data_IF_122609564739
#
_entry.id   IF_122609564739
#
_cell.length_a   1.000
_cell.length_b   1.000
_cell.length_c   1.000
_cell.angle_alpha   90.00
_cell.angle_beta   90.00
_cell.angle_gamma   90.00
#
_symmetry.space_group_name_H-M   'P 1'
#
loop_
_entity.id
_entity.type
_entity.pdbx_description
1 polymer ?
#
# COMPACT_ATOMS: atom_id res chain seq x y z
N UNK A 1 7.76 25.95 -25.89
CA UNK A 1 8.30 25.57 -24.64
C UNK A 1 9.15 24.28 -24.79
N UNK A 2 10.45 24.45 -24.32
CA UNK A 2 11.55 23.20 -24.91
C UNK A 2 11.11 22.18 -24.27
N UNK A 3 10.88 21.02 -24.50
CA UNK A 3 10.98 19.61 -24.19
C UNK A 3 12.35 19.69 -23.43
N UNK A 4 12.95 19.89 -22.25
CA UNK A 4 14.18 19.32 -22.13
C UNK A 4 13.87 17.65 -21.93
N UNK A 5 14.68 17.13 -22.74
CA UNK A 5 14.33 16.03 -22.70
C UNK A 5 15.36 15.61 -21.10
N UNK A 6 15.06 15.10 -20.11
CA UNK A 6 15.74 15.13 -19.06
C UNK A 6 16.38 13.47 -19.08
N UNK A 7 18.23 13.61 -19.42
CA UNK A 7 18.76 12.79 -19.70
C UNK A 7 19.50 12.14 -18.32
N UNK A 8 19.45 10.76 -18.39
CA UNK A 8 20.05 9.92 -17.38
C UNK A 8 21.13 9.99 -16.80
N UNK A 9 22.16 11.21 -16.98
CA UNK A 9 23.66 11.09 -16.97
C UNK A 9 23.96 11.21 -15.84
N UNK A 10 23.24 11.89 -14.58
CA UNK A 10 23.29 12.33 -13.09
C UNK A 10 22.94 11.60 -12.31
N UNK A 11 23.94 10.62 -11.35
CA UNK A 11 23.93 9.72 -10.25
C UNK A 11 23.50 10.74 -9.35
N UNK A 12 22.46 10.45 -9.09
CA UNK A 12 21.51 10.97 -7.40
C UNK A 12 21.45 10.33 -6.53
N UNK A 13 22.54 9.37 -6.33
CA UNK A 13 22.43 8.61 -5.28
C UNK A 13 22.30 8.59 -3.75
N UNK A 14 23.24 10.18 -3.54
CA UNK A 14 23.60 10.75 -2.59
C UNK A 14 22.38 11.70 -2.39
N UNK A 15 20.95 12.14 -2.94
CA UNK A 15 20.58 13.48 -3.36
C UNK A 15 20.49 14.24 -3.82
N UNK A 16 19.79 15.36 -4.34
CA UNK A 16 20.50 16.50 -5.40
C UNK A 16 20.41 17.89 -4.37
N UNK A 17 21.69 17.70 -4.61
CA UNK A 17 22.54 18.55 -3.78
C UNK A 17 22.43 20.48 -3.96
N UNK A 18 21.60 20.32 -5.72
CA UNK A 18 21.68 21.69 -5.86
C UNK A 18 19.88 21.59 -6.34
N UNK A 19 19.73 22.63 -5.27
CA UNK A 19 17.76 23.26 -5.95
C UNK A 19 17.97 24.71 -5.30
N UNK A 20 17.01 25.12 -5.44
CA UNK A 20 16.79 26.73 -5.67
C UNK A 20 17.01 27.37 -3.84
N UNK A 21 17.79 28.37 -3.53
CA UNK A 21 17.86 28.82 -2.16
C UNK A 21 16.40 29.34 -1.46
N UNK A 22 16.04 28.93 -0.23
CA UNK A 22 14.66 29.19 -0.09
C UNK A 22 13.41 28.35 -0.32
N UNK A 23 13.67 27.05 -0.79
CA UNK A 23 12.60 26.41 -0.86
C UNK A 23 12.24 25.85 0.06
N UNK A 24 10.90 25.44 0.32
CA UNK A 24 10.77 24.77 1.61
C UNK A 24 10.72 23.26 1.36
N UNK A 25 10.85 22.51 2.05
CA UNK A 25 10.68 20.53 2.26
C UNK A 25 9.52 20.41 1.61
N UNK A 26 8.62 20.67 1.55
CA UNK A 26 7.22 20.66 0.64
C UNK A 26 7.19 21.13 -0.87
N UNK A 27 8.04 22.26 -0.51
CA UNK A 27 8.39 22.38 -2.53
C UNK A 27 9.09 21.44 -3.25
N UNK A 28 10.39 21.37 -2.06
CA UNK A 28 11.34 20.29 -2.86
C UNK A 28 10.70 19.12 -3.21
N UNK A 29 10.12 18.46 -2.34
CA UNK A 29 9.66 17.27 -2.52
C UNK A 29 8.08 17.45 -3.79
N UNK A 30 7.74 18.34 -3.46
CA UNK A 30 7.18 18.53 -5.04
C UNK A 30 7.50 18.36 -6.19
N UNK A 31 8.32 19.50 -6.78
CA UNK A 31 9.40 19.40 -7.48
C UNK A 31 10.07 17.87 -7.73
N UNK A 32 10.57 17.00 -6.94
CA UNK A 32 11.11 15.99 -6.86
C UNK A 32 10.11 15.19 -7.44
N UNK A 33 8.79 14.82 -6.83
CA UNK A 33 8.20 13.96 -7.46
C UNK A 33 7.41 14.09 -8.53
N UNK A 34 7.42 15.47 -9.24
CA UNK A 34 6.94 16.39 -10.41
C UNK A 34 8.08 15.87 -11.65
N UNK A 35 9.57 15.82 -10.82
CA UNK A 35 10.54 15.06 -11.96
C UNK A 35 10.88 13.56 -11.92
N UNK A 36 10.45 13.04 -10.88
CA UNK A 36 10.59 11.21 -11.18
C UNK A 36 9.51 11.13 -12.37
N UNK A 37 8.16 11.30 -11.88
CA UNK A 37 7.13 11.09 -13.06
C UNK A 37 7.32 11.56 -14.72
N UNK A 38 8.07 12.65 -14.78
CA UNK A 38 8.56 12.91 -16.21
C UNK A 38 9.20 11.96 -16.46
N UNK A 39 10.56 11.69 -15.69
CA UNK A 39 11.26 10.62 -16.06
C UNK A 39 10.60 9.32 -16.31
N UNK A 40 9.49 8.83 -16.02
CA UNK A 40 9.18 7.80 -15.69
C UNK A 40 8.07 7.38 -16.94
N UNK A 41 7.27 8.82 -16.83
CA UNK A 41 6.49 9.07 -18.01
C UNK A 41 7.83 8.57 -19.81
N UNK A 42 8.85 9.10 -19.83
CA UNK A 42 9.75 8.89 -21.02
C UNK A 42 10.26 7.24 -20.93
N UNK A 43 10.46 6.85 -19.95
CA UNK A 43 10.92 5.32 -19.76
C UNK A 43 9.76 4.50 -19.90
N UNK A 44 8.95 4.69 -19.69
CA UNK A 44 7.29 4.02 -20.34
C UNK A 44 7.29 3.89 -21.22
N UNK A 45 7.36 5.07 -22.17
CA UNK A 45 6.96 5.77 -23.31
C UNK A 45 7.81 5.07 -24.57
N UNK A 46 9.51 5.08 -24.04
CA UNK A 46 10.43 4.20 -24.92
C UNK A 46 9.61 3.12 -24.50
N UNK A 47 9.49 2.01 -23.28
CA UNK A 47 9.15 1.33 -23.59
C UNK A 47 8.06 0.31 -24.54
N UNK A 48 6.93 1.55 -24.28
CA UNK A 48 5.56 1.29 -25.48
C UNK A 48 6.11 1.40 -26.79
N UNK A 49 6.61 2.58 -27.09
CA UNK A 49 7.17 2.25 -28.51
C UNK A 49 8.37 1.13 -29.44
N UNK A 50 8.70 0.03 -28.17
CA UNK A 50 9.37 -0.87 -28.68
C UNK A 50 8.56 -1.69 -28.95
N UNK A 51 6.86 -1.93 -28.84
CA UNK A 51 5.82 -2.18 -28.92
C UNK A 51 5.95 -4.34 -28.77
N UNK A 52 6.78 -4.43 -27.78
CA UNK A 52 7.07 -6.16 -27.49
C UNK A 52 5.81 -6.20 -26.79
N UNK A 53 4.31 -5.61 -25.83
CA UNK A 53 3.75 -6.03 -25.34
C UNK A 53 2.79 -5.04 -25.02
N UNK A 54 1.27 -5.23 -25.00
CA UNK A 54 0.67 -4.65 -24.04
C UNK A 54 0.53 -4.53 -22.62
N UNK A 55 1.37 -5.51 -21.58
CA UNK A 55 1.31 -5.81 -20.32
C UNK A 55 2.41 -5.15 -20.12
N UNK A 56 2.59 -4.54 -18.74
CA UNK A 56 3.44 -4.10 -17.89
C UNK A 56 4.20 -4.92 -16.77
N UNK A 57 4.81 -5.18 -16.82
CA UNK A 57 5.96 -5.88 -15.56
C UNK A 57 6.86 -4.76 -14.83
N UNK A 58 6.39 -4.16 -13.81
CA UNK A 58 7.78 -2.97 -13.42
C UNK A 58 7.90 -3.25 -11.94
N UNK A 59 9.34 -3.34 -11.99
CA UNK A 59 10.10 -3.59 -11.02
C UNK A 59 10.92 -2.38 -10.82
N UNK A 60 11.64 -2.38 -9.31
CA UNK A 60 12.90 -1.50 -8.54
C UNK A 60 12.13 -0.60 -7.83
N UNK A 61 12.88 0.23 -7.02
CA UNK A 61 12.49 0.80 -5.50
C UNK A 61 11.53 2.21 -6.27
N UNK A 62 11.60 2.62 -7.15
CA UNK A 62 10.44 3.29 -8.14
C UNK A 62 9.13 3.14 -7.97
N UNK A 63 8.87 1.80 -8.41
CA UNK A 63 8.17 1.19 -8.46
C UNK A 63 6.88 1.32 -7.33
N UNK A 64 7.37 1.37 -5.98
CA UNK A 64 6.78 1.65 -5.03
C UNK A 64 5.81 3.17 -4.57
N UNK A 65 6.35 4.05 -5.63
CA UNK A 65 5.42 5.28 -5.98
C UNK A 65 4.12 4.99 -6.55
N UNK A 66 3.48 4.79 -5.56
CA UNK A 66 1.94 4.69 -6.07
C UNK A 66 0.81 5.59 -6.70
N UNK A 67 1.65 6.84 -6.32
CA UNK A 67 1.03 8.11 -7.41
C UNK A 67 1.38 8.39 -8.38
N UNK A 68 2.89 8.13 -8.60
CA UNK A 68 3.52 7.62 -10.60
C UNK A 68 2.67 6.69 -10.96
N UNK A 69 2.36 5.48 -10.29
CA UNK A 69 1.58 4.08 -10.96
C UNK A 69 0.23 4.53 -11.48
N UNK A 70 -0.47 5.46 -11.34
CA UNK A 70 -1.54 5.82 -11.73
C UNK A 70 -1.41 5.89 -13.13
N UNK A 71 -0.25 6.98 -13.57
CA UNK A 71 -0.53 7.27 -14.85
C UNK A 71 0.31 6.22 -15.87
N UNK A 72 0.59 5.14 -15.31
CA UNK A 72 0.80 3.80 -16.05
C UNK A 72 -0.02 3.53 -17.33
N UNK A 73 -1.61 3.72 -16.80
CA UNK A 73 -2.29 2.88 -17.57
C UNK A 73 -2.54 3.49 -18.65
N UNK A 74 -1.93 4.55 -19.35
CA UNK A 74 -1.61 6.27 -20.32
C UNK A 74 -0.33 4.80 -21.46
N UNK A 75 -0.29 3.82 -20.85
CA UNK A 75 0.91 2.95 -21.56
C UNK A 75 0.49 1.54 -22.08
N UNK A 76 0.14 1.13 -20.70
CA UNK A 76 -0.50 -0.10 -21.31
C UNK A 76 -1.48 -0.28 -20.10
N UNK A 77 -2.21 -1.98 -21.29
CA UNK A 77 -3.53 -2.63 -20.45
C UNK A 77 -3.43 -2.74 -19.41
N UNK A 78 -2.47 -3.63 -18.73
CA UNK A 78 -2.45 -4.75 -17.68
C UNK A 78 -1.11 -4.86 -16.87
N UNK A 79 -1.14 -4.03 -15.96
CA UNK A 79 0.06 -3.61 -15.50
C UNK A 79 0.28 -4.27 -13.75
N UNK A 80 1.41 -4.51 -13.88
CA UNK A 80 1.76 -6.18 -13.00
C UNK A 80 2.93 -5.30 -11.55
N UNK A 81 3.03 -5.38 -10.43
CA UNK A 81 3.97 -4.83 -9.72
C UNK A 81 3.90 -5.61 -8.46
N UNK A 82 4.95 -6.23 -7.99
CA UNK A 82 4.99 -7.36 -7.06
C UNK A 82 5.36 -6.39 -5.72
N UNK A 83 4.60 -7.10 -4.34
CA UNK A 83 4.56 -6.39 -3.50
C UNK A 83 5.64 -6.00 -2.66
N UNK A 84 6.69 -6.61 -3.18
CA UNK A 84 8.14 -5.78 -2.66
C UNK A 84 8.76 -5.79 -3.65
N UNK A 85 8.91 -4.22 -4.77
CA UNK A 85 9.52 -4.33 -6.10
C UNK A 85 11.53 -3.91 -6.08
N UNK A 86 11.22 -3.45 -5.02
CA UNK A 86 12.81 -3.19 -4.69
C UNK A 86 13.57 -4.05 -4.53
N UNK A 87 15.29 -4.39 -4.09
CA UNK A 87 15.90 -4.46 -4.36
C UNK A 87 16.00 -6.05 -2.78
N UNK A 88 15.57 -5.83 -2.24
CA UNK A 88 15.00 -7.23 -1.37
C UNK A 88 14.12 -7.89 -2.32
N UNK A 89 13.03 -7.76 -3.29
CA UNK A 89 12.16 -8.51 -3.92
C UNK A 89 13.05 -9.46 -5.27
N UNK A 90 14.47 -8.74 -5.63
CA UNK A 90 15.54 -9.06 -6.40
C UNK A 90 16.41 -10.59 -6.14
N UNK A 91 16.08 -10.54 -4.35
CA UNK A 91 16.91 -11.62 -4.22
C UNK A 91 15.75 -13.06 -4.54
N UNK A 92 14.51 -13.05 -5.03
CA UNK A 92 13.42 -13.86 -5.43
C UNK A 92 13.41 -14.12 -6.75
N UNK A 93 14.19 -12.99 -7.54
CA UNK A 93 14.67 -13.38 -9.01
C UNK A 93 15.60 -13.94 -9.40
N UNK A 94 16.83 -13.20 -8.64
CA UNK A 94 17.75 -14.50 -8.35
C UNK A 94 17.88 -15.72 -7.88
N UNK A 95 17.07 -16.39 -7.14
CA UNK A 95 17.10 -17.85 -6.64
C UNK A 95 15.99 -18.63 -7.77
N UNK A 96 15.07 -17.78 -8.70
CA UNK A 96 14.29 -18.06 -9.96
C UNK A 96 15.08 -18.20 -11.20
N UNK A 97 16.23 -17.61 -11.19
CA UNK A 97 17.02 -17.23 -12.51
C UNK A 97 18.14 -18.95 -12.21
N UNK A 98 18.37 -18.89 -10.63
CA UNK A 98 19.53 -19.97 -10.22
C UNK A 98 19.02 -21.14 -10.60
N UNK A 99 17.75 -21.36 -10.40
CA UNK A 99 16.75 -22.66 -9.99
C UNK A 99 16.04 -22.86 -11.42
N UNK A 100 16.04 -22.19 -12.83
CA UNK A 100 15.76 -22.18 -13.72
C UNK A 100 14.42 -22.33 -13.74
N UNK A 101 13.43 -21.70 -12.69
CA UNK A 101 11.47 -21.61 -12.67
C UNK A 101 11.39 -20.59 -12.69
N UNK A 102 9.97 -20.66 -13.60
CA UNK A 102 9.50 -19.79 -13.16
C UNK A 102 8.57 -19.37 -11.88
N UNK A 103 8.58 -18.57 -11.56
CA UNK A 103 7.80 -18.50 -9.78
C UNK A 103 6.53 -18.50 -9.79
N UNK A 104 5.67 -19.89 -8.90
CA UNK A 104 4.62 -20.09 -9.29
C UNK A 104 3.86 -18.65 -7.58
N UNK A 105 4.11 -17.80 -8.10
CA UNK A 105 3.47 -16.94 -7.06
C UNK A 105 2.05 -17.15 -6.38
N UNK A 106 1.59 -17.36 -5.49
CA UNK A 106 0.66 -17.87 -4.49
C UNK A 106 0.01 -16.61 -3.21
N UNK A 107 0.95 -15.43 -3.09
CA UNK A 107 0.49 -14.29 -2.82
C UNK A 107 1.90 -13.69 -1.94
N UNK A 108 1.60 -12.71 -1.30
CA UNK A 108 2.50 -11.72 -0.33
C UNK A 108 3.00 -12.65 1.14
N UNK A 109 2.24 -13.66 1.84
CA UNK A 109 2.28 -14.45 2.98
C UNK A 109 3.50 -14.78 2.96
N UNK A 110 4.55 -14.49 3.24
CA UNK A 110 5.78 -15.40 2.93
C UNK A 110 6.51 -15.29 4.00
N UNK A 111 6.68 -14.61 5.12
CA UNK A 111 7.24 -14.15 6.20
C UNK A 111 6.68 -15.54 7.44
N UNK A 112 7.16 -14.86 8.45
CA UNK A 112 7.67 -15.46 9.45
C UNK A 112 5.53 -15.72 9.92
N UNK A 113 5.57 -16.84 10.50
CA UNK A 113 4.21 -17.75 10.66
C UNK A 113 3.66 -17.38 12.51
N UNK A 114 2.83 -16.58 13.00
CA UNK A 114 1.97 -16.66 13.84
C UNK A 114 0.63 -17.35 14.20
N UNK A 115 0.89 -18.63 14.15
CA UNK A 115 0.04 -19.53 14.08
C UNK A 115 -1.36 -19.24 14.74
N UNK A 116 -2.15 -20.45 14.74
CA UNK A 116 -3.94 -19.92 14.79
C UNK A 116 -4.97 -19.67 13.80
N UNK A 117 -5.84 -19.74 13.88
CA UNK A 117 -6.75 -19.22 12.77
C UNK A 117 -6.80 -17.31 12.93
N UNK A 118 -7.35 -17.08 12.05
CA UNK A 118 -6.85 -15.76 11.70
C UNK A 118 -8.67 -14.97 12.84
N UNK A 119 -8.38 -14.19 13.87
CA UNK A 119 -8.92 -13.76 15.37
C UNK A 119 -10.08 -13.11 14.26
N UNK A 120 -11.11 -13.34 13.57
CA UNK A 120 -11.90 -12.70 13.08
C UNK A 120 -13.25 -11.90 14.09
N UNK A 121 -13.51 -12.76 14.89
CA UNK A 121 -14.53 -12.41 15.93
C UNK A 121 -14.26 -11.23 16.68
N UNK A 122 -13.37 -11.68 17.28
CA UNK A 122 -12.16 -10.65 18.41
C UNK A 122 -12.11 -9.42 17.85
N UNK A 123 -11.27 -9.49 16.36
CA UNK A 123 -11.57 -8.25 15.71
C UNK A 123 -12.57 -7.32 15.89
N UNK A 124 -13.63 -8.34 15.17
CA UNK A 124 -15.21 -7.52 14.92
C UNK A 124 -15.41 -6.76 15.78
N UNK A 125 -15.40 -7.69 17.49
CA UNK A 125 -15.58 -6.64 18.60
C UNK A 125 -14.69 -5.79 19.06
N UNK A 126 -13.60 -5.51 18.83
CA UNK A 126 -12.74 -4.56 19.28
C UNK A 126 -13.27 -3.19 18.30
N UNK A 127 -13.18 -3.33 16.68
CA UNK A 127 -13.54 -2.90 16.04
C UNK A 127 -14.81 -2.09 16.26
N UNK A 128 -16.05 -2.81 16.50
CA UNK A 128 -17.20 -1.90 17.03
C UNK A 128 -17.26 -1.50 18.42
N UNK A 129 -15.81 -1.66 19.52
CA UNK A 129 -16.34 -0.96 20.51
C UNK A 129 -15.36 0.08 20.66
N UNK A 130 -13.82 -0.16 20.44
CA UNK A 130 -12.89 0.82 20.14
C UNK A 130 -12.51 1.48 18.97
N UNK A 131 -13.33 0.93 18.00
CA UNK A 131 -13.25 1.35 16.27
C UNK A 131 -11.31 1.43 15.60
N UNK A 132 -10.18 0.46 16.33
CA UNK A 132 -8.97 0.43 15.88
C UNK A 132 -8.42 -0.72 16.67
N UNK A 133 -7.48 -1.63 15.74
CA UNK A 133 -7.33 -3.15 16.24
C UNK A 133 -6.47 -3.33 15.77
N UNK A 134 -4.80 -3.85 16.53
CA UNK A 134 -3.73 -4.30 15.82
C UNK A 134 -4.56 -5.94 15.40
N UNK A 135 -3.32 -6.14 14.17
CA UNK A 135 -3.75 -7.49 13.91
C UNK A 135 -2.33 -8.44 13.43
N UNK A 136 -2.07 -9.32 14.25
CA UNK A 136 -0.45 -10.19 14.23
C UNK A 136 -0.88 -11.75 14.06
N UNK A 137 -1.83 -11.96 12.76
CA UNK A 137 -2.13 -13.42 12.46
C UNK A 137 -1.58 -13.86 11.27
N UNK A 138 -1.27 -15.42 11.50
CA UNK A 138 -0.45 -15.91 10.31
C UNK A 138 0.91 -15.76 9.58
N UNK A 139 1.02 -16.02 8.25
CA UNK A 139 2.29 -16.17 7.64
C UNK A 139 1.99 -14.07 7.41
N UNK A 140 3.27 -13.32 8.04
CA UNK A 140 3.87 -11.35 7.68
C UNK A 140 3.86 -11.53 6.20
N UNK A 141 3.43 -10.98 5.65
CA UNK A 141 3.59 -10.23 4.31
C UNK A 141 5.09 -9.49 3.98
N UNK A 142 5.51 -10.35 2.24
CA UNK A 142 6.84 -9.69 2.00
C UNK A 142 6.39 -8.09 1.34
N UNK A 143 7.46 -7.27 2.08
CA UNK A 143 7.24 -6.35 1.51
C UNK A 143 7.39 -4.77 2.59
N UNK A 144 6.69 -3.44 1.83
CA UNK A 144 6.50 -2.67 2.83
C UNK A 144 5.32 -2.35 3.48
N UNK A 145 4.31 -3.09 2.82
CA UNK A 145 2.83 -3.06 3.59
C UNK A 145 2.27 -4.26 4.01
N UNK A 146 1.54 -3.44 5.09
CA UNK A 146 0.63 -4.32 5.58
C UNK A 146 -0.80 -4.88 4.63
N UNK A 147 -0.83 -6.02 4.90
CA UNK A 147 -2.04 -6.49 4.03
C UNK A 147 -2.79 -7.38 4.72
N UNK A 148 -3.54 -7.15 6.19
CA UNK A 148 -4.08 -7.79 6.55
C UNK A 148 -3.15 -8.40 8.10
N UNK A 149 -2.61 -9.03 7.80
CA UNK A 149 -1.22 -10.22 8.95
C UNK A 149 -0.74 -9.48 9.61
N UNK A 150 -0.55 -8.27 9.42
CA UNK A 150 0.48 -7.44 10.35
C UNK A 150 0.08 -6.15 10.39
N UNK A 151 -1.36 -5.81 10.75
CA UNK A 151 -2.06 -4.77 10.24
C UNK A 151 -2.59 -3.68 11.40
N UNK A 152 -2.30 -2.40 11.28
CA UNK A 152 -3.50 -1.55 12.03
C UNK A 152 -4.64 -1.17 12.01
N UNK A 153 -5.68 -2.08 12.20
CA UNK A 153 -7.13 -1.58 11.53
C UNK A 153 -7.96 -0.66 12.14
N UNK A 154 -8.93 0.00 11.56
CA UNK A 154 -9.84 0.78 11.99
C UNK A 154 -10.69 1.12 11.15
N UNK A 155 -11.98 1.55 11.75
CA UNK A 155 -13.48 1.67 10.81
C UNK A 155 -12.55 3.11 10.27
N UNK A 156 -13.22 3.52 9.22
CA UNK A 156 -12.53 4.28 8.01
C UNK A 156 -13.84 5.62 8.36
N UNK A 157 -15.02 5.13 8.88
CA UNK A 157 -15.86 6.34 9.18
C UNK A 157 -15.66 6.84 10.37
N UNK A 158 -16.23 8.66 10.54
CA UNK A 158 -16.54 9.08 11.52
C UNK A 158 -14.90 10.21 11.55
N UNK A 159 -15.24 11.38 11.74
CA UNK A 159 -13.92 12.71 11.83
C UNK A 159 -12.96 12.43 12.80
N UNK A 160 -12.44 11.53 13.49
CA UNK A 160 -11.82 11.32 14.96
C UNK A 160 -10.81 10.36 13.83
N UNK A 161 -10.92 9.27 13.48
CA UNK A 161 -10.06 8.14 13.03
C UNK A 161 -9.20 8.11 13.00
N UNK A 162 -8.93 9.29 11.89
CA UNK A 162 -7.46 9.80 11.55
C UNK A 162 -6.59 10.30 12.21
N UNK A 163 -7.60 11.16 13.48
CA UNK A 163 -6.45 11.48 14.12
C UNK A 163 -5.88 10.85 15.54
N UNK A 164 -6.93 9.47 15.67
CA UNK A 164 -6.54 8.69 16.48
C UNK A 164 -5.50 7.65 16.25
N UNK A 165 -5.56 7.14 14.94
CA UNK A 165 -4.64 6.53 14.14
C UNK A 165 -3.43 7.10 14.11
N UNK A 166 -3.26 8.82 13.23
CA UNK A 166 -2.08 9.33 13.52
C UNK A 166 -1.47 9.73 15.00
N UNK A 167 -1.94 9.74 16.39
CA UNK A 167 -1.56 9.58 17.63
C UNK A 167 -1.02 8.35 17.77
N UNK A 168 -1.33 7.20 17.65
CA UNK A 168 -0.77 5.27 17.42
C UNK A 168 0.60 5.68 16.58
N UNK A 169 0.84 6.20 15.50
CA UNK A 169 1.87 6.45 14.64
C UNK A 169 3.04 7.12 14.47
N UNK A 170 2.29 8.69 15.66
CA UNK A 170 2.93 9.53 15.68
C UNK A 170 4.28 10.01 14.72
N UNK A 171 3.30 10.03 13.38
CA UNK A 171 3.92 10.49 12.18
C UNK A 171 3.16 11.81 11.56
N UNK A 172 3.56 12.57 11.07
CA UNK A 172 2.89 13.96 10.30
C UNK A 172 1.66 13.47 9.90
N UNK A 173 0.23 14.45 9.99
CA UNK A 173 -1.18 14.48 9.79
C UNK A 173 -1.80 14.10 8.26
N UNK A 174 -0.61 15.22 7.58
CA UNK A 174 -1.07 15.09 5.94
C UNK A 174 -0.79 13.41 5.72
N UNK A 175 -0.05 12.50 6.49
CA UNK A 175 0.28 11.11 5.50
C UNK A 175 -1.20 10.06 6.29
N UNK A 176 -2.18 10.30 5.04
CA UNK A 176 -3.47 9.20 4.91
C UNK A 176 -3.06 7.82 5.08
N UNK A 177 -4.14 7.43 5.20
CA UNK A 177 -4.09 5.34 5.39
C UNK A 177 -4.74 5.08 4.32
N UNK A 178 -4.36 3.44 3.83
CA UNK A 178 -4.63 3.03 2.97
C UNK A 178 -6.24 2.61 2.94
N UNK A 179 -7.13 2.46 2.10
CA UNK A 179 -8.13 1.53 2.44
C UNK A 179 -7.95 0.04 2.03
N UNK A 180 -8.52 -1.16 2.86
CA UNK A 180 -8.62 -1.82 2.56
C UNK A 180 -9.91 -2.49 2.27
N UNK A 181 -10.23 -2.92 1.28
CA UNK A 181 -11.66 -3.09 0.59
C UNK A 181 -11.59 -4.00 -0.22
N UNK A 182 -13.27 -4.96 -0.02
CA UNK A 182 -13.78 -6.08 -0.92
C UNK A 182 -13.65 -5.83 -2.20
N UNK A 183 -12.77 -6.90 -3.30
CA UNK A 183 -12.11 -6.20 -4.44
C UNK A 183 -14.07 -5.82 -5.54
N UNK A 184 -14.73 -6.90 -5.42
CA UNK A 184 -15.91 -6.47 -5.96
C UNK A 184 -17.12 -4.86 -5.93
N UNK A 185 -16.51 -4.34 -4.64
CA UNK A 185 -16.76 -3.15 -4.20
C UNK A 185 -16.32 -2.00 -4.38
N UNK A 186 -14.48 -2.39 -5.27
CA UNK A 186 -13.51 -0.83 -5.42
C UNK A 186 -14.53 0.12 -6.34
N UNK A 187 -14.83 -0.37 -7.87
CA UNK A 187 -14.98 0.43 -8.60
C UNK A 187 -16.79 1.28 -8.24
N UNK A 188 -17.13 0.75 -7.10
CA UNK A 188 -18.53 1.21 -6.80
C UNK A 188 -17.51 2.37 -5.39
N UNK A 189 -16.99 2.72 -5.21
CA UNK A 189 -16.17 3.10 -4.00
C UNK A 189 -15.15 4.43 -4.93
N UNK A 190 -14.32 4.24 -5.65
CA UNK A 190 -13.43 4.58 -6.11
C UNK A 190 -13.20 4.46 -7.67
N UNK A 191 -13.20 5.32 -7.85
CA UNK A 191 -12.50 5.74 -9.77
C UNK A 191 -11.31 5.06 -10.05
N UNK A 192 -11.46 3.46 -10.30
CA UNK A 192 -10.27 2.74 -10.59
C UNK A 192 -9.48 3.12 -11.71
N UNK A 193 -7.98 3.43 -11.76
CA UNK A 193 -7.29 3.79 -13.00
C UNK A 193 -7.11 2.11 -14.02
N UNK A 194 -7.52 2.43 -15.12
CA UNK A 194 -7.28 1.44 -15.82
C UNK A 194 -6.30 0.52 -16.23
N UNK A 195 -6.78 -0.47 -16.53
CA UNK A 195 -5.11 -1.61 -16.38
C UNK A 195 -4.80 -1.97 -15.00
N UNK A 196 -5.28 -1.80 -14.01
CA UNK A 196 -5.71 -1.84 -12.56
C UNK A 196 -6.50 -2.94 -12.05
N UNK A 197 -6.63 -3.82 -13.17
CA UNK A 197 -8.16 -4.67 -12.34
C UNK A 197 -8.21 -5.10 -11.08
N UNK A 198 -6.77 -5.11 -10.24
CA UNK A 198 -6.99 -5.67 -8.87
C UNK A 198 -6.03 -4.61 -8.55
N UNK A 199 -5.79 -4.22 -7.01
CA UNK A 199 -4.98 -3.54 -6.44
C UNK A 199 -4.52 -4.18 -5.08
N UNK A 200 -4.34 -5.56 -4.92
CA UNK A 200 -3.70 -6.16 -3.76
C UNK A 200 -2.92 -5.64 -2.97
N UNK A 201 -1.97 -5.20 -3.64
CA UNK A 201 -0.42 -4.76 -3.10
C UNK A 201 -0.31 -3.18 -2.53
N UNK A 202 -1.69 -2.07 -2.62
CA UNK A 202 -1.35 -1.38 -2.88
C UNK A 202 -0.42 -0.60 -3.22
N UNK A 203 -0.38 -0.55 -4.92
CA UNK A 203 0.45 -0.05 -5.83
C UNK A 203 0.04 0.95 -6.19
N UNK A 204 -1.25 1.54 -6.33
CA UNK A 204 -1.67 2.44 -7.18
C UNK A 204 -2.68 3.00 -6.08
N UNK A 205 -2.78 4.64 -6.75
CA UNK A 205 -3.43 5.82 -5.91
C UNK A 205 -5.27 5.45 -6.69
N UNK A 206 -6.05 5.40 -6.78
CA UNK A 206 -7.68 6.61 -6.83
C UNK A 206 -8.36 7.16 -6.18
N UNK A 207 -8.88 7.62 -7.06
CA UNK A 207 -9.85 9.06 -6.17
C UNK A 207 -11.05 8.04 -5.91
N UNK A 208 -10.90 8.61 -4.55
CA UNK A 208 -12.28 8.59 -3.38
C UNK A 208 -13.68 9.11 -4.48
N UNK A 209 -14.69 8.31 -4.45
CA UNK A 209 -16.15 8.57 -5.06
C UNK A 209 -16.84 9.24 -3.95
N UNK A 210 -16.77 8.74 -2.43
CA UNK A 210 -17.59 8.96 -1.17
C UNK A 210 -16.87 9.63 -0.15
N UNK A 211 -15.84 10.92 -0.46
CA UNK A 211 -15.17 11.01 0.37
C UNK A 211 -15.48 11.48 2.10
N UNK A 212 -16.76 12.17 2.26
CA UNK A 212 -17.36 12.35 3.21
C UNK A 212 -17.75 11.15 3.88
N UNK A 213 -18.27 10.16 3.06
CA UNK A 213 -18.08 8.91 4.33
C UNK A 213 -16.94 8.17 5.03
N UNK A 214 -16.09 8.32 4.29
CA UNK A 214 -14.60 7.46 4.61
C UNK A 214 -13.37 8.62 4.83
N UNK A 215 -13.35 9.73 5.78
CA UNK A 215 -12.70 10.82 5.70
C UNK A 215 -11.35 10.07 6.21
N UNK A 216 -11.24 9.01 6.56
CA UNK A 216 -10.09 8.92 7.18
C UNK A 216 -8.80 8.14 6.63
N UNK A 217 -9.42 7.27 5.15
CA UNK A 217 -8.77 6.95 4.26
C UNK A 217 -8.45 7.97 3.06
N UNK A 218 -9.04 9.21 2.95
CA UNK A 218 -9.07 10.46 2.04
C UNK A 218 -7.32 11.27 2.02
N UNK A 219 -6.63 11.70 1.20
CA UNK A 219 -5.93 12.83 0.62
C UNK A 219 -6.95 14.24 0.85
N UNK A 220 -5.97 14.81 0.81
CA UNK A 220 -5.98 16.05 0.94
C UNK A 220 -6.82 16.56 -0.57
N UNK A 221 -6.13 15.65 -1.79
CA UNK A 221 -6.75 15.99 -3.05
C UNK A 221 -7.73 14.80 -3.36
N UNK A 222 -8.16 14.16 -2.08
CA UNK A 222 -9.52 12.91 -3.07
C UNK A 222 -8.96 12.05 -2.99
N UNK A 223 -7.65 10.81 -2.82
CA UNK A 223 -7.31 10.34 -3.73
C UNK A 223 -6.89 9.09 -2.34
N UNK A 224 -6.74 7.80 -2.86
CA UNK A 224 -6.60 7.15 -1.92
C UNK A 224 -5.65 6.13 -2.17
N UNK A 225 -4.82 5.24 -1.51
CA UNK A 225 -3.90 4.43 -2.32
C UNK A 225 -4.73 3.05 -1.65
N UNK A 226 -5.23 2.16 -2.65
CA UNK A 226 -5.71 1.13 -2.66
C UNK A 226 -5.15 -0.26 -2.23
N UNK A 227 -5.98 -1.28 -1.24
CA UNK A 227 -5.80 -2.79 -1.39
C UNK A 227 -7.07 -3.49 -1.40
N UNK A 228 -7.00 -3.83 -2.95
CA UNK A 228 -8.59 -4.70 -3.02
C UNK A 228 -8.16 -6.23 -2.28
N UNK A 229 -9.80 -6.77 -1.95
CA UNK A 229 -8.89 -7.90 -1.33
C UNK A 229 -10.16 -9.26 -1.93
N UNK A 230 -9.30 -10.05 -3.04
CA UNK A 230 -10.40 -10.52 -4.19
C UNK A 230 -10.64 -12.06 -2.71
N UNK A 231 -11.60 -12.57 -3.48
CA UNK A 231 -12.26 -14.05 -2.72
C UNK A 231 -11.60 -14.94 -2.47
N UNK A 232 -10.49 -15.28 -2.94
CA UNK A 232 -9.60 -16.41 -2.97
C UNK A 232 -8.02 -16.08 -2.07
N UNK A 233 -8.18 -14.50 -1.92
CA UNK A 233 -7.10 -13.99 -0.53
C UNK A 233 -6.75 -15.25 0.70
N UNK A 234 -5.68 -15.62 0.70
CA UNK A 234 -5.71 -16.55 1.71
C UNK A 234 -4.94 -16.17 3.54
N UNK A 235 -5.21 -14.97 3.27
CA UNK A 235 -5.73 -14.18 4.60
C UNK A 235 -6.85 -14.06 4.91
N UNK A 236 -7.03 -14.41 6.41
CA UNK A 236 -8.43 -14.13 7.04
C UNK A 236 -8.84 -12.79 7.34
N UNK A 237 -7.96 -11.69 6.66
CA UNK A 237 -8.59 -10.49 6.12
C UNK A 237 -9.89 -10.07 4.92
N UNK A 238 -10.25 -11.56 4.24
CA UNK A 238 -11.03 -11.30 2.87
C UNK A 238 -12.19 -11.78 4.21
N UNK A 239 -12.27 -12.45 4.88
CA UNK A 239 -13.56 -13.14 5.93
C UNK A 239 -13.56 -12.21 6.79
N UNK A 240 -12.96 -11.24 7.78
CA UNK A 240 -13.41 -10.10 8.15
C UNK A 240 -14.28 -9.28 7.47
N UNK A 241 -13.58 -8.53 6.17
CA UNK A 241 -14.13 -7.76 5.21
C UNK A 241 -15.71 -8.16 5.54
N UNK A 242 -16.00 -9.10 5.03
CA UNK A 242 -17.03 -9.65 4.80
C UNK A 242 -18.03 -9.82 5.81
N UNK A 243 -17.41 -10.26 6.65
CA UNK A 243 -18.40 -10.45 8.27
C UNK A 243 -18.73 -8.20 8.66
N UNK A 244 -17.99 -8.07 8.50
CA UNK A 244 -17.63 -6.26 8.82
C UNK A 244 -18.89 -5.71 7.87
N UNK A 245 -18.54 -6.05 6.37
CA UNK A 245 -19.62 -5.35 5.72
C UNK A 245 -20.72 -6.11 6.20
N UNK A 246 -21.67 -7.08 6.41
CA UNK A 246 -22.67 -7.43 7.02
C UNK A 246 -23.44 -7.11 8.00
N UNK A 247 -22.13 -6.22 8.74
CA UNK A 247 -22.62 -5.63 10.09
C UNK A 247 -22.92 -4.41 10.22
N UNK A 248 -22.02 -3.75 8.52
CA UNK A 248 -21.62 -1.77 8.94
C UNK A 248 -22.39 -1.47 7.89
N UNK A 249 -22.39 -2.24 6.69
CA UNK A 249 -22.83 -1.50 5.38
C UNK A 249 -21.36 -1.10 4.80
N UNK A 250 -20.43 -1.21 5.32
CA UNK A 250 -18.92 -0.84 4.89
C UNK A 250 -18.59 -2.00 4.48
N UNK A 251 -17.47 -1.87 3.23
CA UNK A 251 -17.01 -3.11 2.27
C UNK A 251 -15.83 -2.95 2.73
N UNK A 252 -15.06 -2.11 3.70
CA UNK A 252 -13.72 -1.67 3.71
C UNK A 252 -13.04 -1.15 4.96
N UNK A 253 -11.89 -1.16 5.45
CA UNK A 253 -11.24 -0.91 6.23
C UNK A 253 -10.11 -0.25 6.11
N UNK A 254 -9.81 0.80 6.85
CA UNK A 254 -8.40 1.39 6.91
C UNK A 254 -7.61 0.50 7.70
N UNK A 255 -6.57 0.48 7.14
CA UNK A 255 -5.46 -0.51 6.74
C UNK A 255 -4.23 0.51 6.80
N UNK A 256 -3.37 0.48 7.64
CA UNK A 256 -1.92 0.60 8.00
C UNK A 256 -0.73 -0.36 8.97
N UNK A 257 0.52 -0.17 8.65
CA UNK A 257 0.96 -1.20 9.28
C UNK A 257 1.46 -1.29 10.63
N UNK A 258 1.30 -2.23 11.33
CA UNK A 258 1.34 -2.70 12.73
C UNK A 258 2.92 -2.36 13.03
N UNK A 259 3.22 -1.13 13.50
CA UNK A 259 4.48 -1.36 14.15
C UNK A 259 5.19 0.25 15.21
N UNK A 260 6.10 -0.48 15.85
CA UNK A 260 6.75 0.90 16.69
C UNK A 260 7.24 2.38 15.43
N UNK A 261 6.63 3.44 15.82
CA UNK A 261 7.59 4.54 15.11
C UNK A 261 9.12 3.92 15.40
N UNK A 262 9.79 4.31 14.19
CA UNK A 262 11.47 3.71 14.48
C UNK A 262 11.88 2.33 14.15
N UNK A 263 10.79 1.63 14.20
CA UNK A 263 10.71 0.06 14.21
C UNK A 263 10.33 -0.43 12.74
N UNK A 264 10.61 -1.73 12.54
CA UNK A 264 10.30 -2.79 11.33
C UNK A 264 8.69 -2.88 12.04
N UNK A 265 7.96 -3.31 10.66
CA UNK A 265 6.97 -4.38 10.98
C UNK A 265 6.97 -5.55 12.25
N UNK A 266 6.09 -5.30 13.16
CA UNK A 266 5.63 -6.60 13.67
C UNK A 266 5.77 -7.78 13.15
N UNK A 267 7.05 -8.62 13.47
CA UNK A 267 7.24 -9.98 12.87
C UNK A 267 6.59 -11.04 13.64
N UNK A 268 6.88 -11.03 14.91
CA UNK A 268 6.32 -12.48 15.98
C UNK A 268 5.66 -11.77 16.86
N UNK A 269 5.07 -12.76 17.85
CA UNK A 269 4.20 -12.39 19.12
C UNK A 269 4.30 -11.60 19.32
N UNK A 270 5.77 -11.41 20.39
CA UNK A 270 6.62 -10.75 21.26
C UNK A 270 6.60 -9.01 20.30
N UNK A 271 7.22 -8.74 19.25
CA UNK A 271 6.94 -7.78 18.96
C UNK A 271 5.67 -6.73 18.58
N UNK A 272 4.41 -7.96 18.47
CA UNK A 272 3.55 -7.38 18.92
C UNK A 272 2.67 -7.12 20.24
N UNK A 273 3.56 -8.29 21.04
CA UNK A 273 2.93 -7.74 22.29
C UNK A 273 3.62 -5.97 23.54
N UNK A 274 4.93 -6.14 22.60
CA UNK A 274 5.43 -4.91 22.57
C UNK A 274 4.75 -3.50 22.10
N UNK A 275 4.25 -4.02 21.14
CA UNK A 275 3.23 -3.22 20.63
C UNK A 275 1.78 -2.43 21.14
N UNK A 276 1.33 -3.57 21.72
CA UNK A 276 0.14 -3.32 22.87
C UNK A 276 0.38 -2.47 24.01
N UNK A 277 1.43 -3.09 24.49
CA UNK A 277 2.18 -2.33 25.67
C UNK A 277 2.55 -1.11 25.42
N UNK A 278 3.06 -0.83 24.48
CA UNK A 278 3.78 1.08 24.40
C UNK A 278 2.66 1.65 23.76
N UNK A 279 1.26 1.01 23.03
CA UNK A 279 0.51 2.23 22.55
C UNK A 279 -1.07 1.91 23.26
N UNK A 280 -1.12 1.10 24.00
CA UNK A 280 -1.95 0.64 24.65
C UNK A 280 -3.49 0.34 23.09
N UNK A 281 -2.68 -0.09 22.29
CA UNK A 281 -4.12 -0.43 21.19
C UNK A 281 -4.03 -2.68 21.54
N UNK A 282 -5.22 -3.00 21.49
CA UNK A 282 -5.73 -4.15 21.40
C UNK A 282 -4.77 -4.80 20.36
N UNK A 283 -4.16 -5.96 20.23
CA UNK A 283 -3.70 -6.61 19.50
C UNK A 283 -4.10 -8.41 18.85
N UNK A 284 -5.25 -8.46 18.24
CA UNK A 284 -5.45 -9.35 18.33
C UNK A 284 -4.59 -10.74 17.28
N UNK A 285 -4.09 -11.86 17.50
CA UNK A 285 -3.03 -13.18 16.65
C UNK A 285 -4.24 -14.14 16.73
#
# INVERSE_FOLDING_TARGET
>A
RNKQQLEFFDNLHLGCLKYKPGMTDFQVAASAQYVIERLLSTVMEKARTANISKNLVYMGGVALNCSANEHLSKYFNNIWIMPNPGDAGSALGAAALAYGGRLKWQGPYLGTNIPGEYPVNAILDELMSNRIVGVASGRAEFGPRALGNRSLLADPRGEDIKDRVNKIKRRQEFRPFAPVILEEYADKYFDMPQGWASTEYMQVVARCLRPDHFPAIVHQDGTSRIQTVPKDCPSGIRQLLEKWFVLTDCPMLLNTSLNIKGEPMVNDRADADRFEQRYQVKVCS
#
